data_IF_758769477115
#
_entry.id   IF_758769477115
#
_cell.length_a   1.000
_cell.length_b   1.000
_cell.length_c   1.000
_cell.angle_alpha   90.00
_cell.angle_beta   90.00
_cell.angle_gamma   90.00
#
_symmetry.space_group_name_H-M   'P 1'
#
loop_
_entity.id
_entity.type
_entity.pdbx_description
1 polymer ?
#
# COMPACT_ATOMS: atom_id res chain seq x y z
N UNK A 1 -11.87 -0.79 -4.81
CA UNK A 1 -12.02 -0.85 -6.37
C UNK A 1 -10.51 -1.92 -6.94
N UNK A 2 -10.41 -2.76 -7.12
CA UNK A 2 -9.24 -3.39 -7.65
C UNK A 2 -9.26 -3.11 -9.19
N UNK A 3 -8.31 -2.45 -9.53
CA UNK A 3 -7.88 -2.02 -10.76
C UNK A 3 -7.70 -3.50 -11.17
N UNK A 4 -8.60 -3.81 -12.33
CA UNK A 4 -8.17 -4.50 -13.67
C UNK A 4 -7.67 -3.84 -14.77
N UNK A 5 -6.40 -3.40 -14.03
CA UNK A 5 -5.25 -3.15 -15.17
C UNK A 5 -4.93 -4.52 -15.82
N UNK A 6 -5.00 -4.46 -17.33
CA UNK A 6 -5.28 -5.36 -18.21
C UNK A 6 -4.41 -6.44 -17.92
N UNK A 7 -4.28 -7.65 -17.25
CA UNK A 7 -3.66 -8.63 -17.51
C UNK A 7 -3.87 -9.41 -18.69
N UNK A 8 -3.54 -9.49 -19.63
CA UNK A 8 -3.60 -10.09 -20.66
C UNK A 8 -3.58 -11.88 -20.21
N UNK A 9 -4.22 -12.21 -20.20
CA UNK A 9 -4.91 -13.41 -19.65
C UNK A 9 -4.69 -14.18 -20.91
N UNK A 10 -3.74 -15.33 -20.14
CA UNK A 10 -2.99 -16.34 -21.48
C UNK A 10 -4.56 -17.26 -21.34
N UNK A 11 -4.49 -17.62 -23.03
CA UNK A 11 -6.42 -18.91 -23.05
C UNK A 11 -5.65 -19.97 -22.08
N UNK A 12 -6.60 -20.45 -21.19
CA UNK A 12 -6.40 -21.55 -20.14
C UNK A 12 -6.01 -22.77 -20.97
N UNK A 13 -4.73 -23.24 -20.14
CA UNK A 13 -4.24 -24.62 -20.34
C UNK A 13 -5.03 -25.37 -19.44
N UNK A 14 -5.42 -26.55 -19.55
CA UNK A 14 -5.94 -27.17 -18.68
C UNK A 14 -5.00 -27.44 -17.15
N UNK A 15 -5.54 -26.85 -16.24
CA UNK A 15 -4.73 -26.56 -14.93
C UNK A 15 -4.38 -25.15 -14.58
N UNK A 16 -4.97 -24.29 -15.61
CA UNK A 16 -4.29 -22.77 -15.09
C UNK A 16 -5.50 -22.85 -13.73
N UNK A 17 -5.46 -21.45 -13.03
CA UNK A 17 -6.37 -20.78 -12.34
C UNK A 17 -6.59 -19.22 -12.73
N UNK A 18 -6.17 -19.14 -13.92
CA UNK A 18 -6.64 -18.13 -14.48
C UNK A 18 -7.54 -18.65 -15.86
N UNK A 19 -8.73 -17.72 -15.66
CA UNK A 19 -10.01 -17.99 -16.68
C UNK A 19 -10.43 -16.87 -17.48
N UNK A 20 -11.23 -17.13 -17.99
CA UNK A 20 -11.58 -15.61 -18.84
C UNK A 20 -12.48 -14.82 -17.77
N UNK A 21 -12.12 -13.92 -17.41
CA UNK A 21 -12.97 -12.69 -16.65
C UNK A 21 -12.99 -12.91 -14.98
N UNK A 22 -12.10 -13.97 -14.51
CA UNK A 22 -11.85 -14.41 -13.36
C UNK A 22 -10.53 -15.51 -13.19
N UNK A 23 -10.42 -15.23 -11.49
CA UNK A 23 -9.13 -16.30 -10.99
C UNK A 23 -9.94 -17.30 -10.34
N UNK A 24 -9.52 -18.29 -10.28
CA UNK A 24 -9.67 -19.41 -9.49
C UNK A 24 -8.35 -19.14 -7.90
N UNK A 25 -8.89 -18.70 -7.43
CA UNK A 25 -7.94 -18.18 -6.14
C UNK A 25 -7.99 -19.02 -5.07
N UNK A 26 -9.04 -20.39 -4.95
CA UNK A 26 -8.74 -21.41 -4.07
C UNK A 26 -8.80 -22.48 -4.35
N UNK A 27 -8.11 -22.27 -6.12
CA UNK A 27 -7.60 -23.49 -6.78
C UNK A 27 -9.04 -24.92 -6.80
N UNK A 28 -9.88 -24.51 -6.75
CA UNK A 28 -11.28 -25.95 -6.42
C UNK A 28 -11.55 -26.41 -8.37
N UNK A 29 -11.59 -25.37 -9.15
CA UNK A 29 -11.38 -25.71 -10.42
C UNK A 29 -12.76 -25.03 -10.70
N UNK A 30 -13.58 -24.09 -9.72
CA UNK A 30 -14.94 -23.38 -9.83
C UNK A 30 -15.05 -22.23 -9.50
N UNK A 31 -15.83 -21.25 -9.96
CA UNK A 31 -16.41 -19.97 -9.73
C UNK A 31 -16.40 -19.97 -8.59
N UNK A 32 -16.28 -19.77 -7.55
CA UNK A 32 -17.23 -20.00 -6.45
C UNK A 32 -17.36 -18.05 -6.12
N UNK A 33 -18.49 -18.04 -5.28
CA UNK A 33 -18.88 -16.32 -5.30
C UNK A 33 -17.76 -15.05 -4.97
N UNK A 34 -16.88 -15.21 -4.24
CA UNK A 34 -15.91 -14.25 -3.97
C UNK A 34 -14.74 -14.28 -5.03
N UNK A 35 -14.94 -14.89 -5.88
CA UNK A 35 -14.04 -14.99 -7.59
C UNK A 35 -15.23 -14.32 -8.31
N UNK A 36 -16.24 -14.30 -8.32
CA UNK A 36 -16.81 -13.74 -9.37
C UNK A 36 -16.93 -12.38 -9.25
N UNK A 37 -16.03 -11.41 -10.28
CA UNK A 37 -16.26 -9.98 -10.14
C UNK A 37 -17.83 -9.52 -10.66
N UNK A 38 -18.79 -9.95 -10.95
CA UNK A 38 -20.12 -9.52 -10.96
C UNK A 38 -21.17 -10.22 -10.01
N UNK A 39 -20.63 -10.72 -8.86
CA UNK A 39 -21.31 -10.21 -7.76
C UNK A 39 -20.90 -8.98 -6.78
N UNK A 40 -21.57 -8.58 -6.02
CA UNK A 40 -21.90 -7.44 -4.57
C UNK A 40 -20.77 -7.71 -3.69
N UNK A 41 -20.24 -6.91 -3.20
CA UNK A 41 -18.48 -6.90 -2.71
C UNK A 41 -19.12 -7.89 -1.45
N UNK A 42 -19.95 -7.02 -1.18
CA UNK A 42 -20.98 -7.81 0.20
C UNK A 42 -20.69 -9.45 0.35
N UNK A 43 -21.61 -9.84 -0.86
CA UNK A 43 -21.27 -11.12 -0.89
C UNK A 43 -19.85 -11.78 -1.19
N UNK A 44 -18.98 -10.93 -2.04
CA UNK A 44 -18.07 -12.04 -1.86
C UNK A 44 -17.19 -11.93 -0.67
N UNK A 45 -17.05 -10.61 0.02
CA UNK A 45 -17.28 -10.84 1.46
C UNK A 45 -17.29 -12.26 2.25
N UNK A 46 -18.52 -11.86 1.87
CA UNK A 46 -19.01 -13.09 3.28
C UNK A 46 -18.74 -14.70 2.67
N UNK A 47 -18.93 -14.73 1.52
CA UNK A 47 -18.00 -16.37 0.77
C UNK A 47 -16.75 -16.48 0.94
N UNK A 48 -15.74 -15.52 1.16
CA UNK A 48 -14.44 -15.11 1.46
C UNK A 48 -14.18 -15.57 2.77
N UNK A 49 -14.98 -14.95 3.78
CA UNK A 49 -14.69 -15.26 5.43
C UNK A 49 -15.25 -16.69 5.53
N UNK A 50 -16.11 -17.19 4.66
CA UNK A 50 -16.80 -18.42 5.45
C UNK A 50 -15.70 -19.55 4.86
N UNK A 51 -15.36 -19.39 4.06
CA UNK A 51 -13.73 -20.20 3.87
C UNK A 51 -12.67 -20.18 4.45
N UNK A 52 -12.25 -18.96 4.78
CA UNK A 52 -10.83 -18.68 5.46
C UNK A 52 -10.85 -19.39 7.12
N UNK A 53 -10.14 -20.20 7.60
CA UNK A 53 -9.45 -20.84 9.12
C UNK A 53 -9.09 -19.40 9.71
N UNK A 54 -8.86 -19.33 11.02
CA UNK A 54 -8.16 -18.31 11.71
C UNK A 54 -6.79 -17.84 11.67
N UNK A 55 -6.17 -18.67 11.01
CA UNK A 55 -4.70 -18.24 10.75
C UNK A 55 -4.69 -17.06 9.74
N UNK A 56 -5.69 -17.51 8.71
CA UNK A 56 -5.69 -16.48 7.11
C UNK A 56 -6.60 -15.40 7.45
N UNK A 57 -7.49 -15.48 8.74
CA UNK A 57 -8.35 -14.25 9.06
C UNK A 57 -7.05 -13.26 10.14
N UNK A 58 -6.26 -13.70 10.95
CA UNK A 58 -4.82 -13.20 11.54
C UNK A 58 -4.11 -13.27 10.75
N UNK A 59 -3.58 -13.31 9.42
CA UNK A 59 -2.74 -12.64 8.56
C UNK A 59 -2.84 -11.51 7.74
N UNK A 60 -4.47 -11.63 7.62
CA UNK A 60 -5.37 -10.56 6.97
C UNK A 60 -5.49 -9.13 8.12
N UNK A 61 -4.90 -9.24 9.21
CA UNK A 61 -4.74 -8.05 10.00
C UNK A 61 -3.83 -7.45 9.90
N UNK A 62 -2.59 -8.03 9.34
CA UNK A 62 -1.21 -8.42 9.36
C UNK A 62 -0.38 -7.78 7.94
N UNK A 63 0.71 -6.16 8.76
CA UNK A 63 1.57 -5.77 7.21
C UNK A 63 2.59 -6.01 7.81
N UNK A 64 3.48 -6.23 6.82
CA UNK A 64 5.00 -6.32 6.95
C UNK A 64 5.70 -5.78 6.32
N UNK A 65 6.78 -5.04 6.91
CA UNK A 65 7.82 -4.42 5.72
C UNK A 65 8.55 -5.43 4.95
N UNK A 66 8.49 -4.67 4.04
CA UNK A 66 9.25 -5.64 2.64
C UNK A 66 10.66 -5.31 2.14
N UNK A 67 11.35 -4.38 3.28
CA UNK A 67 12.98 -4.64 3.25
C UNK A 67 13.30 -5.51 4.04
N UNK A 68 14.49 -5.57 4.40
CA UNK A 68 15.30 -6.93 5.07
C UNK A 68 14.97 -6.83 6.72
N UNK A 69 14.28 -6.31 7.32
CA UNK A 69 13.80 -6.31 8.52
C UNK A 69 13.26 -7.65 8.94
N UNK A 70 11.64 -7.77 7.77
CA UNK A 70 11.17 -8.79 8.13
C UNK A 70 11.08 -10.09 7.22
N UNK A 71 10.74 -9.27 5.45
CA UNK A 71 12.19 -10.40 4.49
C UNK A 71 13.32 -10.11 4.26
N UNK A 72 13.57 -11.09 4.13
CA UNK A 72 14.91 -11.31 3.95
C UNK A 72 15.28 -11.51 2.18
N UNK A 73 14.05 -11.71 1.15
CA UNK A 73 14.26 -12.07 -0.57
C UNK A 73 13.69 -10.68 -0.89
N UNK A 74 14.75 -10.11 -1.71
CA UNK A 74 13.73 -9.35 -2.85
C UNK A 74 12.54 -9.96 -3.31
N UNK A 75 12.87 -11.08 -3.88
CA UNK A 75 11.39 -11.57 -4.70
C UNK A 75 11.19 -13.16 -4.01
N UNK A 76 9.71 -13.70 -4.24
CA UNK A 76 9.90 -14.65 -3.71
C UNK A 76 10.76 -16.15 -4.24
N UNK A 77 10.90 -16.83 -3.04
CA UNK A 77 11.69 -18.24 -2.92
C UNK A 77 11.12 -19.30 -2.61
N UNK A 78 11.48 -21.02 -2.82
CA UNK A 78 10.86 -21.76 -2.67
C UNK A 78 10.91 -22.02 -0.98
N UNK A 79 11.72 -20.93 -0.34
CA UNK A 79 11.41 -21.60 1.48
C UNK A 79 10.03 -20.24 1.59
N UNK A 80 9.76 -19.58 1.10
CA UNK A 80 8.22 -19.13 1.47
C UNK A 80 7.12 -19.53 1.76
N UNK A 81 6.96 -20.88 1.52
CA UNK A 81 5.98 -21.50 1.80
C UNK A 81 6.13 -22.30 3.31
N UNK A 82 7.39 -22.02 4.01
CA UNK A 82 7.95 -22.21 5.55
C UNK A 82 7.60 -20.98 6.49
N UNK A 83 7.45 -19.90 5.52
CA UNK A 83 6.97 -18.53 6.44
C UNK A 83 5.46 -18.76 7.18
N UNK A 84 5.96 -17.08 7.77
CA UNK A 84 4.38 -16.89 8.56
C UNK A 84 3.09 -16.11 7.42
N UNK A 85 3.56 -15.84 6.19
CA UNK A 85 3.05 -15.48 5.19
C UNK A 85 2.15 -16.51 4.51
N UNK A 86 2.71 -17.81 4.85
CA UNK A 86 2.20 -19.28 3.89
C UNK A 86 0.61 -18.90 3.97
N UNK A 87 -0.16 -18.48 4.52
CA UNK A 87 -1.69 -18.63 5.15
C UNK A 87 -2.18 -17.09 4.75
N UNK A 88 -0.91 -16.20 3.53
CA UNK A 88 -1.43 -14.96 3.03
C UNK A 88 -1.07 -13.76 3.88
N UNK A 89 -1.16 -12.60 3.51
CA UNK A 89 -0.72 -11.43 4.42
C UNK A 89 -1.95 -10.36 3.75
N UNK A 90 -1.95 -9.43 4.53
CA UNK A 90 -3.20 -8.13 4.56
C UNK A 90 -2.43 -7.41 3.27
N UNK A 91 -0.91 -6.67 4.19
CA UNK A 91 -0.37 -5.49 3.57
C UNK A 91 1.47 -5.80 3.50
N UNK A 92 1.91 -5.34 2.49
CA UNK A 92 3.38 -5.35 2.78
C UNK A 92 3.53 -3.67 2.34
N UNK A 93 4.05 -3.43 3.25
CA UNK A 93 5.00 -1.95 3.12
C UNK A 93 6.36 -2.10 2.92
N UNK A 94 6.27 -1.09 2.03
CA UNK A 94 7.77 -0.46 1.37
C UNK A 94 8.56 -1.42 0.32
N UNK A 95 7.60 -2.33 -0.03
CA UNK A 95 8.49 -3.46 -1.04
C UNK A 95 9.09 -2.90 -2.36
N UNK A 96 10.30 -2.44 -1.74
CA UNK A 96 11.55 -2.01 -3.22
C UNK A 96 11.75 -0.99 -2.92
N UNK A 97 11.40 0.11 -2.01
CA UNK A 97 11.70 1.62 -1.98
C UNK A 97 12.87 2.61 -2.37
N UNK A 98 13.55 1.42 -2.49
CA UNK A 98 15.41 1.84 -2.41
C UNK A 98 15.67 2.17 -1.46
N UNK A 99 15.19 2.26 -0.52
CA UNK A 99 15.75 3.70 1.13
C UNK A 99 15.47 2.17 1.96
N UNK A 100 16.57 1.69 1.69
CA UNK A 100 16.95 0.18 2.64
C UNK A 100 17.89 0.70 3.94
N UNK A 101 17.75 1.10 4.81
CA UNK A 101 18.01 1.08 6.11
C UNK A 101 18.73 -0.26 6.74
N UNK A 102 20.16 -0.75 5.37
CA UNK A 102 20.80 -1.66 5.84
C UNK A 102 20.54 -2.98 5.11
N UNK A 103 19.19 -2.83 4.03
CA UNK A 103 19.24 -3.47 3.46
C UNK A 103 19.70 -3.71 1.81
N UNK A 104 20.63 -4.99 1.54
CA UNK A 104 21.11 -4.53 0.23
C UNK A 104 19.90 -5.64 -0.81
N UNK A 105 19.04 -4.68 -0.99
CA UNK A 105 17.90 -4.63 -2.22
C UNK A 105 18.62 -4.68 -3.60
N UNK A 106 18.74 -5.52 -4.30
CA UNK A 106 19.38 -5.71 -5.62
C UNK A 106 18.53 -4.43 -6.37
N UNK A 107 19.57 -3.56 -7.13
CA UNK A 107 19.54 -2.53 -7.60
C UNK A 107 18.94 -2.92 -9.01
N UNK A 108 18.91 -3.60 -9.49
CA UNK A 108 17.98 -4.17 -10.73
C UNK A 108 16.82 -4.07 -10.62
N UNK A 109 16.41 -4.23 -9.23
CA UNK A 109 15.00 -4.47 -9.27
C UNK A 109 14.16 -2.93 -8.63
N UNK A 110 14.99 -1.69 -8.32
CA UNK A 110 14.26 -0.75 -7.91
C UNK A 110 14.49 -0.04 -9.24
N UNK A 111 15.28 0.16 -10.31
CA UNK A 111 15.13 0.62 -11.32
C UNK A 111 15.04 0.08 -12.91
N UNK A 112 15.20 0.50 -13.90
CA UNK A 112 13.68 1.31 -14.14
C UNK A 112 12.63 0.78 -13.57
N UNK A 113 11.18 1.54 -12.98
CA UNK A 113 10.03 1.66 -12.61
C UNK A 113 9.48 0.38 -13.26
N UNK A 114 9.62 -0.64 -14.99
CA UNK A 114 9.11 -1.17 -15.34
C UNK A 114 9.83 -2.58 -14.11
N UNK A 115 10.85 -2.45 -13.96
CA UNK A 115 11.62 -3.47 -12.92
C UNK A 115 11.15 -3.82 -11.80
N UNK A 116 10.68 -2.64 -11.36
CA UNK A 116 9.98 -2.39 -9.94
C UNK A 116 8.95 -3.33 -9.76
N UNK A 117 7.42 -2.75 -10.97
CA UNK A 117 6.90 -3.31 -11.10
C UNK A 117 6.51 -4.99 -11.55
N UNK A 118 7.39 -5.19 -12.48
CA UNK A 118 7.67 -6.73 -12.40
C UNK A 118 7.56 -7.29 -10.94
N UNK A 119 9.21 -6.79 -10.33
CA UNK A 119 8.75 -7.83 -8.83
C UNK A 119 7.96 -7.48 -8.20
N UNK A 120 7.38 -6.09 -8.43
CA UNK A 120 6.17 -6.32 -7.59
C UNK A 120 4.84 -7.48 -7.46
N UNK A 121 4.80 -7.75 -9.03
CA UNK A 121 4.06 -8.37 -10.16
C UNK A 121 4.43 -10.08 -9.68
N UNK A 122 5.31 -10.21 -9.68
CA UNK A 122 5.60 -11.69 -9.32
C UNK A 122 5.70 -11.88 -7.66
N UNK A 123 6.02 -10.71 -6.74
CA UNK A 123 4.94 -11.24 -5.19
C UNK A 123 4.08 -11.39 -5.59
N UNK A 124 2.71 -11.18 -5.75
CA UNK A 124 1.52 -10.82 -6.34
C UNK A 124 1.42 -12.17 -7.05
N UNK A 125 1.84 -12.85 -7.77
CA UNK A 125 1.47 -13.83 -8.38
C UNK A 125 1.94 -15.11 -7.29
N UNK A 126 2.99 -14.93 -6.67
CA UNK A 126 3.45 -15.73 -5.74
C UNK A 126 2.48 -15.85 -4.56
N UNK A 127 1.36 -15.00 -4.31
CA UNK A 127 0.61 -15.13 -3.32
C UNK A 127 -0.60 -15.72 -3.26
N UNK A 128 -0.73 -15.20 -5.06
CA UNK A 128 -2.23 -15.30 -5.75
C UNK A 128 -2.19 -17.20 -5.83
N UNK A 129 -0.57 -17.28 -6.39
CA UNK A 129 -0.75 -19.02 -6.93
C UNK A 129 -0.20 -20.14 -5.74
N UNK A 130 0.62 -19.45 -4.69
CA UNK A 130 0.94 -20.31 -3.70
C UNK A 130 0.30 -20.26 -2.14
N UNK A 131 -0.41 -19.69 -2.26
CA UNK A 131 -1.53 -19.27 -0.60
C UNK A 131 -2.52 -20.34 -0.96
N UNK A 132 -3.44 -20.73 0.22
CA UNK A 132 -4.74 -21.62 -0.03
C UNK A 132 -5.87 -20.32 -0.90
N UNK A 133 -6.11 -19.60 -0.30
CA UNK A 133 -7.44 -19.03 -0.71
C UNK A 133 -6.96 -17.51 -1.68
N UNK A 134 -5.19 -17.52 -2.10
CA UNK A 134 -4.64 -17.15 -3.46
C UNK A 134 -5.20 -15.37 -2.90
N UNK A 135 -5.26 -14.83 -2.07
CA UNK A 135 -5.83 -13.58 -1.78
C UNK A 135 -4.93 -12.45 -2.09
N UNK A 136 -5.22 -11.13 -3.05
CA UNK A 136 -4.10 -10.61 -3.11
C UNK A 136 -3.14 -9.70 -2.02
N UNK A 137 -2.41 -9.27 -2.31
CA UNK A 137 -1.92 -8.00 -1.46
C UNK A 137 -1.63 -6.75 -1.67
N UNK A 138 -2.16 -5.96 -0.47
CA UNK A 138 -1.85 -4.57 -0.54
C UNK A 138 -0.68 -4.45 -0.63
N UNK A 139 -0.12 -3.61 -1.32
CA UNK A 139 1.19 -2.85 -1.71
C UNK A 139 1.06 -1.20 -0.91
N UNK A 140 2.03 -1.27 -0.07
CA UNK A 140 1.48 0.23 0.51
C UNK A 140 3.15 0.90 0.27
N UNK A 141 3.42 1.94 0.61
CA UNK A 141 4.55 2.38 0.64
C UNK A 141 4.06 4.31 1.28
N UNK A 142 5.33 4.86 2.00
CA UNK A 142 5.33 5.90 2.38
C UNK A 142 4.89 6.80 1.79
N UNK A 143 4.68 8.63 1.46
CA UNK A 143 4.55 9.53 0.78
C UNK A 143 4.27 10.67 1.33
N UNK A 144 5.45 10.94 2.88
CA UNK A 144 5.57 11.97 2.96
C UNK A 144 6.11 13.69 2.47
N UNK A 145 7.05 12.98 1.79
CA UNK A 145 7.82 14.24 0.78
C UNK A 145 7.90 13.59 -0.38
N UNK A 146 6.57 13.28 -1.24
CA UNK A 146 6.61 12.61 -2.25
C UNK A 146 7.00 11.20 -2.57
N UNK A 147 6.18 9.99 -3.45
CA UNK A 147 6.51 8.33 -2.87
C UNK A 147 8.39 8.20 -2.29
N UNK A 148 8.07 7.52 -1.26
CA UNK A 148 9.17 6.90 -0.68
C UNK A 148 9.94 6.01 -2.05
N UNK A 149 10.94 6.66 -2.40
CA UNK A 149 11.45 5.65 -3.53
C UNK A 149 12.45 6.08 -4.11
N UNK A 150 13.88 6.12 -4.04
CA UNK A 150 15.09 6.68 -4.72
C UNK A 150 14.99 7.27 -5.95
N UNK A 151 14.21 7.05 -7.08
CA UNK A 151 14.41 7.52 -8.12
C UNK A 151 12.83 8.23 -8.55
N UNK A 152 11.87 8.19 -7.40
CA UNK A 152 10.79 9.09 -7.09
C UNK A 152 10.57 10.87 -7.62
N UNK A 153 10.19 11.36 -7.68
CA UNK A 153 9.91 12.80 -7.48
C UNK A 153 9.97 13.90 -6.11
N UNK A 154 10.88 13.71 -5.44
CA UNK A 154 10.85 14.67 -4.13
C UNK A 154 9.83 15.82 -4.55
N UNK A 155 9.18 15.76 -3.49
CA UNK A 155 8.12 16.81 -2.56
C UNK A 155 8.66 17.61 -1.78
N UNK A 156 8.41 19.09 -1.06
CA UNK A 156 8.45 19.36 -0.25
C UNK A 156 8.21 18.99 0.83
N UNK A 157 8.16 19.16 1.91
CA UNK A 157 7.66 18.60 3.73
C UNK A 157 5.78 19.27 3.72
N UNK A 158 5.50 18.86 3.82
CA UNK A 158 3.65 19.46 3.80
C UNK A 158 3.88 20.35 4.51
N UNK A 159 4.71 20.60 5.77
CA UNK A 159 4.18 22.16 6.45
C UNK A 159 4.98 23.08 5.04
N UNK A 160 5.50 23.03 4.65
CA UNK A 160 6.07 24.00 3.29
C UNK A 160 5.04 24.08 2.05
N UNK A 161 4.45 22.58 2.04
CA UNK A 161 3.47 22.77 0.49
C UNK A 161 2.23 23.98 1.22
N UNK A 162 2.03 23.36 2.89
CA UNK A 162 0.65 24.31 3.74
C UNK A 162 0.96 25.97 3.88
N UNK A 163 1.67 26.13 3.57
CA UNK A 163 2.60 27.60 3.61
C UNK A 163 2.07 27.84 2.55
N UNK A 164 2.38 27.41 1.59
CA UNK A 164 1.80 27.83 0.22
C UNK A 164 -0.07 28.56 -0.16
N UNK A 165 -0.80 27.75 0.90
CA UNK A 165 -1.96 28.26 1.03
C UNK A 165 -3.13 27.49 -0.40
N UNK A 166 -2.12 26.86 -1.19
CA UNK A 166 -2.75 26.54 -2.89
C UNK A 166 -2.90 25.23 -2.98
N UNK A 167 -4.24 25.25 -2.50
CA UNK A 167 -4.78 23.97 -2.54
C UNK A 167 -5.19 22.68 -4.33
N UNK A 168 -4.64 23.68 -5.61
CA UNK A 168 -4.70 22.96 -6.80
C UNK A 168 -2.90 22.55 -6.48
N UNK A 169 -2.00 23.11 -6.08
CA UNK A 169 -1.37 22.52 -5.94
C UNK A 169 -1.03 21.29 -5.03
N UNK A 170 -1.16 21.17 -4.12
CA UNK A 170 -1.19 20.21 -3.18
C UNK A 170 -2.12 18.48 -3.92
N UNK A 171 -3.30 19.20 -4.57
CA UNK A 171 -4.01 18.54 -6.20
C UNK A 171 -2.86 17.66 -6.65
N UNK A 172 -1.96 18.34 -7.30
CA UNK A 172 -1.24 18.14 -8.52
C UNK A 172 -0.11 17.34 -7.68
N UNK A 173 0.37 17.50 -6.69
CA UNK A 173 1.54 16.73 -5.50
C UNK A 173 0.93 15.31 -5.78
N UNK A 174 -0.60 15.31 -5.21
CA UNK A 174 -0.92 13.94 -4.97
C UNK A 174 -0.78 13.22 -6.11
N UNK A 175 -1.43 14.17 -7.18
CA UNK A 175 -1.52 13.26 -8.86
C UNK A 175 0.16 12.50 -9.12
N UNK A 176 0.76 13.59 -8.61
CA UNK A 176 1.95 12.98 -8.97
C UNK A 176 2.31 11.95 -8.84
N UNK A 177 2.55 11.70 -6.87
CA UNK A 177 2.73 10.72 -6.28
C UNK A 177 2.03 9.46 -6.29
N UNK A 178 0.49 9.72 -6.39
CA UNK A 178 -0.33 8.42 -7.04
C UNK A 178 0.42 8.20 -8.39
N UNK A 179 0.73 8.47 -9.48
CA UNK A 179 0.49 8.35 -10.70
C UNK A 179 2.22 7.24 -10.39
N UNK A 180 3.19 8.13 -9.57
CA UNK A 180 4.58 7.18 -9.47
C UNK A 180 4.01 6.15 -8.66
N UNK A 181 3.53 6.06 -7.75
CA UNK A 181 2.79 4.75 -6.94
C UNK A 181 2.72 3.49 -7.79
N UNK A 182 1.53 4.27 -8.13
CA UNK A 182 1.02 3.04 -9.83
C UNK A 182 1.93 2.47 -10.83
N UNK A 183 2.84 3.08 -11.26
CA UNK A 183 3.97 3.04 -11.93
C UNK A 183 4.68 1.75 -11.31
N UNK A 184 5.04 2.05 -10.24
CA UNK A 184 5.88 1.06 -9.26
C UNK A 184 5.10 -0.26 -8.89
N UNK A 185 3.62 -0.16 -8.96
CA UNK A 185 3.21 -1.15 -8.80
C UNK A 185 2.50 -1.18 -7.27
N UNK A 186 2.87 -0.08 -6.66
CA UNK A 186 1.83 0.06 -5.11
C UNK A 186 0.86 0.30 -5.60
N UNK A 187 -0.18 -0.39 -4.06
CA UNK A 187 -1.89 -0.16 -4.24
C UNK A 187 -2.19 0.82 -3.61
N UNK A 188 -1.50 1.33 -2.77
CA UNK A 188 -2.09 2.41 -1.53
C UNK A 188 -0.70 2.78 -0.81
N UNK A 189 -1.11 4.52 -0.84
CA UNK A 189 -0.02 5.02 -0.18
C UNK A 189 -0.37 5.69 1.29
N UNK A 190 0.94 5.94 2.07
CA UNK A 190 0.32 6.33 3.51
C UNK A 190 0.29 7.50 3.55
N UNK A 191 -0.52 8.47 2.73
CA UNK A 191 -0.95 9.99 2.94
C UNK A 191 -2.09 9.88 2.79
N UNK A 192 -2.72 11.47 2.86
CA UNK A 192 -1.78 12.62 3.54
C UNK A 192 -1.99 12.27 5.02
N UNK A 193 -1.03 12.89 5.95
CA UNK A 193 -0.89 13.30 7.04
C UNK A 193 -1.71 14.32 7.98
N UNK A 194 -2.94 14.48 7.89
CA UNK A 194 -3.60 15.10 8.62
C UNK A 194 -3.85 15.35 10.59
N UNK A 195 -2.51 15.24 11.41
CA UNK A 195 -2.56 15.68 12.25
C UNK A 195 -2.07 17.26 12.28
N UNK A 196 -2.25 17.47 13.16
CA UNK A 196 -2.39 19.44 13.51
C UNK A 196 -0.95 19.58 14.09
N UNK A 197 -0.17 20.44 13.49
CA UNK A 197 1.18 21.10 13.82
C UNK A 197 0.86 22.28 14.87
N UNK A 198 0.32 21.41 16.22
CA UNK A 198 0.03 22.65 17.42
C UNK A 198 1.39 22.33 18.09
N UNK A 199 2.12 21.81 18.22
CA UNK A 199 3.38 21.39 19.53
C UNK A 199 4.60 21.35 18.28
N UNK A 200 5.30 22.35 18.42
CA UNK A 200 6.59 22.49 17.64
C UNK A 200 7.43 21.43 18.10
N UNK A 201 7.28 20.85 19.62
CA UNK A 201 8.53 19.77 20.34
C UNK A 201 7.91 18.22 19.57
N UNK A 202 7.01 18.54 19.40
CA UNK A 202 6.27 16.93 18.45
C UNK A 202 7.39 16.54 17.06
N UNK A 203 8.60 15.76 16.83
CA UNK A 203 9.07 15.24 16.00
C UNK A 203 8.50 15.53 14.57
N UNK A 204 7.43 15.31 14.78
CA UNK A 204 6.99 14.81 13.02
C UNK A 204 5.97 16.33 12.88
N UNK A 205 5.62 17.10 12.95
CA UNK A 205 5.50 18.49 12.88
C UNK A 205 5.98 18.87 11.64
N UNK A 206 7.00 18.70 10.74
CA UNK A 206 6.63 19.33 9.27
C UNK A 206 6.01 18.32 8.91
N UNK A 207 5.69 17.02 8.84
CA UNK A 207 5.20 16.04 8.07
C UNK A 207 3.31 16.68 8.07
N UNK A 208 3.08 17.45 8.82
CA UNK A 208 1.95 18.87 8.92
C UNK A 208 1.59 19.70 8.14
N UNK A 209 0.69 19.78 7.26
CA UNK A 209 0.32 20.82 6.41
C UNK A 209 0.15 22.17 7.47
N UNK A 210 -0.19 22.69 8.63
CA UNK A 210 -0.10 23.20 9.68
C UNK A 210 -1.00 23.10 10.98
N UNK A 211 -0.83 24.26 11.41
CA UNK A 211 -2.11 23.92 13.10
C UNK A 211 -3.59 24.25 12.99
N UNK A 212 -4.08 24.51 11.54
CA UNK A 212 -5.19 24.80 11.53
C UNK A 212 -5.83 24.16 10.75
N UNK A 213 -7.02 23.74 11.89
CA UNK A 213 -7.95 22.31 11.51
C UNK A 213 -8.52 22.41 9.96
N UNK A 214 -9.02 23.64 9.61
CA UNK A 214 -10.15 23.64 8.58
C UNK A 214 -8.95 23.73 7.04
N UNK A 215 -7.53 24.54 7.01
CA UNK A 215 -6.40 24.16 6.07
C UNK A 215 -6.05 22.89 5.87
N UNK A 216 -5.84 22.28 6.95
CA UNK A 216 -5.36 21.00 7.06
C UNK A 216 -6.31 20.50 6.45
N UNK A 217 -7.87 19.94 6.63
CA UNK A 217 -8.86 19.42 6.01
C UNK A 217 -8.61 19.54 4.38
N UNK A 218 -9.02 20.85 4.08
CA UNK A 218 -8.85 21.20 2.70
C UNK A 218 -7.76 20.87 2.02
N UNK A 219 -6.41 21.35 2.45
CA UNK A 219 -5.77 20.71 1.80
C UNK A 219 -4.96 18.84 1.45
N UNK A 220 -5.45 18.35 2.88
CA UNK A 220 -5.69 16.75 3.09
C UNK A 220 -6.49 16.44 1.98
N UNK A 221 -8.08 17.07 1.83
CA UNK A 221 -8.72 16.57 0.80
C UNK A 221 -8.16 16.39 -0.57
N UNK A 222 -7.42 17.35 -0.85
CA UNK A 222 -6.74 18.13 -2.42
C UNK A 222 -5.83 16.91 -2.44
N UNK A 223 -5.33 16.34 -1.41
CA UNK A 223 -3.97 15.40 -1.61
C UNK A 223 -4.66 14.09 -1.80
N UNK A 224 -5.75 13.41 -1.46
CA UNK A 224 -6.53 12.46 -1.26
C UNK A 224 -7.17 12.45 -2.74
N UNK A 225 -7.82 13.42 -3.20
CA UNK A 225 -8.43 13.73 -4.68
C UNK A 225 -7.52 13.37 -5.61
N UNK A 226 -6.07 13.74 -5.79
CA UNK A 226 -5.23 13.66 -6.69
C UNK A 226 -4.40 12.16 -6.43
N UNK A 227 -4.74 11.82 -5.58
CA UNK A 227 -3.82 10.21 -5.20
C UNK A 227 -4.83 9.08 -6.02
N UNK A 228 -6.41 9.37 -5.50
CA UNK A 228 -6.96 8.45 -5.62
C UNK A 228 -7.28 8.55 -7.83
N UNK A 229 -7.33 9.51 -8.14
CA UNK A 229 -7.31 10.11 -9.05
C UNK A 229 -6.58 9.17 -10.21
N UNK A 230 -5.72 8.56 -9.74
CA UNK A 230 -4.65 7.89 -10.37
C UNK A 230 -4.36 6.13 -9.95
N UNK A 231 -5.78 5.76 -9.44
CA UNK A 231 -6.35 4.73 -9.33
C UNK A 231 -5.15 3.90 -7.71
N UNK A 232 -5.29 4.82 -7.28
CA UNK A 232 -4.01 4.42 -5.77
C UNK A 232 -4.97 4.74 -4.51
N UNK A 233 -5.13 3.87 -3.63
CA UNK A 233 -5.56 3.95 -2.24
C UNK A 233 -4.66 5.04 -1.62
N UNK A 234 -5.66 5.89 -1.01
CA UNK A 234 -4.71 7.15 0.10
C UNK A 234 -5.26 6.67 1.29
N UNK A 235 -4.42 5.85 2.44
CA UNK A 235 -4.50 6.04 3.60
C UNK A 235 -3.78 7.19 4.39
N UNK A 236 -5.00 7.90 5.11
CA UNK A 236 -5.27 9.03 5.89
C UNK A 236 -4.28 8.79 7.16
N UNK A 237 -3.51 9.32 7.74
CA UNK A 237 -3.15 9.31 9.20
C UNK A 237 -2.92 10.17 9.80
N UNK A 238 -2.57 10.16 11.27
CA UNK A 238 -2.68 9.35 12.07
C UNK A 238 -4.12 8.97 12.79
N UNK A 239 -4.82 7.96 13.00
CA UNK A 239 -6.25 7.75 13.35
C UNK A 239 -5.84 7.64 14.73
N UNK A 240 -5.72 7.81 15.67
CA UNK A 240 -6.35 9.32 16.16
C UNK A 240 -5.29 9.98 17.30
N UNK A 241 -5.30 11.57 17.65
CA UNK A 241 -4.49 11.67 18.33
C UNK A 241 -2.73 11.84 18.52
N UNK A 242 -2.27 11.66 17.67
CA UNK A 242 -0.87 11.12 17.90
C UNK A 242 -0.13 12.50 17.56
N UNK A 243 -0.16 13.66 17.61
CA UNK A 243 0.31 15.08 17.48
C UNK A 243 0.51 15.76 18.58
N UNK A 244 0.02 15.13 19.63
CA UNK A 244 -0.02 15.71 21.20
C UNK A 244 1.85 14.86 22.05
N UNK A 245 2.32 14.19 21.91
CA UNK A 245 3.16 13.86 22.55
C UNK A 245 4.43 14.57 23.23
N UNK A 246 4.47 14.50 24.30
CA UNK A 246 5.25 15.55 25.33
C UNK A 246 6.94 14.76 25.08
N UNK A 247 6.87 13.24 24.80
CA UNK A 247 8.53 12.85 24.85
C UNK A 247 9.30 13.11 23.28
N UNK A 248 9.02 13.44 22.49
CA UNK A 248 9.93 13.54 21.28
C UNK A 248 8.48 12.87 19.77
N UNK A 249 9.15 12.69 19.28
CA UNK A 249 8.87 11.75 17.75
C UNK A 249 7.49 10.77 18.65
N UNK A 250 8.30 10.01 19.15
CA UNK A 250 6.67 8.79 19.25
C UNK A 250 6.74 8.12 20.60
N UNK A 251 7.43 9.37 21.32
CA UNK A 251 6.96 8.79 23.17
C UNK A 251 6.18 9.71 23.96
N UNK A 252 5.28 9.33 24.96
CA UNK A 252 4.42 9.34 26.05
C UNK A 252 3.43 10.99 25.35
N UNK A 253 2.46 9.79 24.51
CA UNK A 253 1.47 10.64 23.62
C UNK A 253 0.62 11.04 24.96
N UNK A 254 0.41 12.12 26.04
CA UNK A 254 -0.70 12.51 26.82
C UNK A 254 -1.76 13.39 26.24
N UNK A 255 -2.89 12.96 25.92
CA UNK A 255 -4.02 13.21 25.78
C UNK A 255 -4.99 13.84 27.19
N UNK A 256 -4.93 14.69 27.85
CA UNK A 256 -5.92 15.45 28.56
C UNK A 256 -7.01 15.80 28.45
#
# INVERSE_FOLDING_TARGET
VFLAGQMAFAKGNKGSIYHDGWIDFNKNGKMDVFENPKQPIEKRVQDLLSQMNLDEKTCQLATLYGYKRVMNDSLPTPEWKNKIWKDGIANIDEQLNGVGRGAKIAQDLIYPFSKHAEAINKTQKWFIEETCLGIPVDFSNETIHGLNHTKATPLPAPIGIGSTWNAPLVYKAGSIAGKEAKALGYTNIYAPILDLARDPRWGRVLECYGEDPFLVATLGTQMVKGIQEQGVAATLKHFAVYSVPKGGRDGSVRTD
#
